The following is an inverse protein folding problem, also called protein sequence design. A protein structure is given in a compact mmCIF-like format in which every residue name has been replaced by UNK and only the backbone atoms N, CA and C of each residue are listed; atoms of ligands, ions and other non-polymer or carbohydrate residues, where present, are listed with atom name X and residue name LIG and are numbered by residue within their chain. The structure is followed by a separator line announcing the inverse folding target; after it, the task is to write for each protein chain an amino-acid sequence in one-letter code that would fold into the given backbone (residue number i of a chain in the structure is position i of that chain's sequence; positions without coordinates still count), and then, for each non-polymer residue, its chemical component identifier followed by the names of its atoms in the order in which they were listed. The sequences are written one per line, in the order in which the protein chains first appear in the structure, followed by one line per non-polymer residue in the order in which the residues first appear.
data_IF_685980203276
#
_entry.id   IF_685980203276
#
_cell.length_a   1.000
_cell.length_b   1.000
_cell.length_c   1.000
_cell.angle_alpha   90.00
_cell.angle_beta   90.00
_cell.angle_gamma   90.00
#
_symmetry.space_group_name_H-M   'P 1'
#
loop_
_entity.id
_entity.type
_entity.pdbx_description
1 polymer ?
#
# COMPACT_ATOMS: atom_id res chain seq x y z
N UNK A 1 -9.68 -4.85 -35.34
CA UNK A 1 -8.03 -4.13 -34.85
C UNK A 1 -8.00 -4.53 -33.40
N UNK A 2 -7.78 -5.73 -33.02
CA UNK A 2 -7.39 -6.04 -31.23
C UNK A 2 -5.57 -5.64 -31.24
N UNK A 3 -5.54 -4.35 -30.20
CA UNK A 3 -4.09 -4.58 -29.73
C UNK A 3 -3.95 -4.47 -28.15
N UNK A 4 -4.69 -5.47 -27.40
CA UNK A 4 -4.30 -5.54 -26.34
C UNK A 4 -2.92 -6.23 -26.61
N UNK A 5 -1.26 -5.65 -26.53
CA UNK A 5 -0.27 -6.31 -26.09
C UNK A 5 -0.27 -6.39 -24.53
N UNK A 6 -0.98 -7.68 -24.01
CA UNK A 6 -0.74 -8.05 -22.41
C UNK A 6 0.71 -8.13 -22.26
N UNK A 7 1.17 -6.84 -21.49
CA UNK A 7 2.46 -6.31 -20.73
C UNK A 7 2.24 -7.75 -19.64
N UNK A 8 2.84 -9.47 -20.12
CA UNK A 8 3.19 -10.52 -19.59
C UNK A 8 4.71 -10.08 -18.77
N UNK A 9 4.66 -9.43 -17.43
CA UNK A 9 5.97 -9.71 -16.99
C UNK A 9 6.18 -11.10 -16.71
N UNK A 10 7.22 -11.55 -16.98
CA UNK A 10 7.57 -13.02 -16.67
C UNK A 10 7.93 -13.29 -15.63
N UNK A 11 8.46 -12.43 -14.60
CA UNK A 11 8.10 -13.28 -13.08
C UNK A 11 7.79 -12.03 -12.49
N UNK A 12 6.64 -11.98 -11.39
CA UNK A 12 5.90 -11.41 -10.91
C UNK A 12 7.09 -10.67 -9.74
N UNK A 13 6.50 -9.76 -9.12
CA UNK A 13 7.48 -8.75 -8.09
C UNK A 13 6.67 -9.28 -6.92
N UNK A 14 7.89 -9.24 -6.25
CA UNK A 14 7.21 -10.10 -4.86
C UNK A 14 7.10 -9.14 -3.92
N UNK A 15 5.92 -9.67 -3.22
CA UNK A 15 5.40 -8.30 -2.48
C UNK A 15 4.91 -8.77 -0.52
N UNK A 16 5.61 -7.68 0.19
CA UNK A 16 4.88 -8.44 1.64
C UNK A 16 3.68 -7.32 1.90
N UNK A 17 3.08 -8.05 2.63
CA UNK A 17 1.82 -7.02 3.48
C UNK A 17 2.20 -6.98 5.05
N UNK A 18 2.36 -5.76 5.54
CA UNK A 18 2.31 -5.38 7.13
C UNK A 18 0.98 -5.12 7.78
N UNK A 19 0.87 -5.55 8.72
CA UNK A 19 -0.56 -5.93 9.15
C UNK A 19 -1.45 -6.55 8.77
N UNK A 20 -0.98 -7.83 8.09
CA UNK A 20 -1.96 -8.89 7.20
C UNK A 20 -3.12 -9.45 8.40
N UNK A 21 -3.09 -9.02 9.73
CA UNK A 21 -3.72 -10.10 10.79
C UNK A 21 -5.33 -9.07 10.64
N UNK A 22 -4.84 -7.73 10.76
CA UNK A 22 -6.03 -6.64 10.42
C UNK A 22 -6.92 -6.43 9.32
N UNK A 23 -8.35 -6.34 9.33
CA UNK A 23 -9.38 -5.99 8.27
C UNK A 23 -9.00 -5.51 6.51
N UNK A 24 -7.91 -4.69 7.44
CA UNK A 24 -7.25 -3.81 5.64
C UNK A 24 -6.14 -4.75 5.09
N UNK A 25 -5.69 -5.38 5.98
CA UNK A 25 -4.59 -6.48 5.86
C UNK A 25 -5.03 -7.59 5.19
N UNK A 26 -5.91 -7.88 5.95
CA UNK A 26 -6.59 -8.78 5.08
C UNK A 26 -7.12 -9.03 3.44
N UNK A 27 -7.92 -7.81 3.21
CA UNK A 27 -7.96 -7.10 2.75
C UNK A 27 -6.68 -7.02 1.23
N UNK A 28 -6.07 -6.28 1.84
CA UNK A 28 -4.93 -7.00 0.74
C UNK A 28 -4.14 -8.18 0.45
N UNK A 29 -4.33 -9.39 1.61
CA UNK A 29 -4.00 -10.67 1.21
C UNK A 29 -5.12 -11.05 0.46
N UNK A 30 -6.20 -11.24 0.53
CA UNK A 30 -7.36 -11.12 -0.35
C UNK A 30 -7.22 -10.66 -2.07
N UNK A 31 -6.98 -9.69 -2.31
CA UNK A 31 -6.66 -9.08 -3.57
C UNK A 31 -5.09 -9.45 -4.47
N UNK A 32 -3.99 -10.01 -3.65
CA UNK A 32 -3.23 -10.67 -4.36
C UNK A 32 -3.18 -12.12 -4.71
N UNK A 33 -3.50 -12.77 -3.83
CA UNK A 33 -3.65 -13.94 -3.44
C UNK A 33 -3.42 -14.48 -5.09
N UNK A 34 -4.83 -13.71 -6.49
CA UNK A 34 -4.72 -14.23 -7.59
C UNK A 34 -4.30 -12.80 -8.69
N UNK A 35 -3.15 -11.73 -7.84
CA UNK A 35 -2.97 -10.46 -8.45
C UNK A 35 -1.91 -11.07 -9.91
N UNK A 36 -2.17 -10.53 -10.87
CA UNK A 36 -1.28 -11.00 -12.05
C UNK A 36 0.29 -10.53 -12.42
N UNK A 37 0.24 -9.39 -11.30
CA UNK A 37 1.75 -8.64 -11.52
C UNK A 37 2.82 -8.91 -9.67
N UNK A 38 1.88 -9.28 -9.37
CA UNK A 38 2.17 -9.48 -7.60
C UNK A 38 2.37 -11.06 -6.87
N UNK A 39 3.42 -11.27 -6.79
CA UNK A 39 3.79 -12.47 -5.63
C UNK A 39 3.12 -12.27 -4.08
N UNK A 40 2.64 -13.27 -3.45
CA UNK A 40 2.60 -12.62 -2.02
C UNK A 40 3.16 -13.41 -1.54
N UNK A 41 5.08 -12.93 -1.34
CA UNK A 41 6.00 -14.06 -0.74
C UNK A 41 6.15 -13.69 1.11
N UNK A 42 5.32 -12.98 1.21
CA UNK A 42 5.45 -12.37 2.98
C UNK A 42 4.17 -11.93 3.58
N UNK A 43 3.67 -12.34 4.79
CA UNK A 43 2.97 -11.65 5.82
C UNK A 43 3.23 -11.28 7.09
N UNK A 44 2.72 -9.87 7.64
CA UNK A 44 3.89 -9.48 8.92
C UNK A 44 2.58 -8.63 9.40
N UNK A 45 2.71 -9.22 10.81
CA UNK A 45 1.99 -8.51 11.33
C UNK A 45 2.93 -8.26 13.34
N UNK A 46 1.98 -7.85 14.16
CA UNK A 46 2.53 -7.72 15.57
C UNK A 46 3.23 -8.70 15.81
N UNK A 47 4.05 -8.46 17.20
CA UNK A 47 4.93 -9.38 17.85
C UNK A 47 3.76 -11.03 18.61
N UNK A 48 2.77 -10.01 19.01
CA UNK A 48 1.61 -11.59 19.18
C UNK A 48 1.14 -12.64 18.59
N UNK A 49 0.93 -11.98 16.92
CA UNK A 49 1.09 -13.05 15.55
C UNK A 49 2.00 -13.75 15.12
N UNK A 50 3.32 -13.10 15.23
CA UNK A 50 4.79 -13.51 14.73
C UNK A 50 4.83 -14.62 15.37
N UNK A 51 5.54 -15.75 13.98
CA UNK A 51 6.13 -16.61 14.44
C UNK A 51 4.87 -18.17 14.20
N UNK A 52 3.56 -17.87 14.04
CA UNK A 52 2.05 -18.40 14.00
C UNK A 52 2.27 -18.58 12.48
N UNK A 53 1.17 -19.85 12.35
CA UNK A 53 0.75 -19.72 10.80
C UNK A 53 -0.29 -18.97 10.69
N UNK A 54 -0.26 -18.40 9.58
CA UNK A 54 -0.71 -16.90 9.42
C UNK A 54 -2.81 -17.50 9.21
N UNK A 55 -2.88 -18.74 9.13
CA UNK A 55 -4.34 -18.88 9.27
C UNK A 55 -4.78 -19.39 10.82
N UNK A 56 -3.88 -19.50 11.51
CA UNK A 56 -4.06 -19.58 13.21
C UNK A 56 -3.97 -18.02 13.48
N UNK A 57 -3.09 -17.24 13.34
CA UNK A 57 -3.32 -16.06 13.80
C UNK A 57 -3.84 -14.95 13.33
N UNK A 58 -5.15 -15.24 12.33
CA UNK A 58 -5.95 -14.23 11.65
C UNK A 58 -7.28 -14.88 12.09
N UNK A 59 -8.24 -13.89 12.43
CA UNK A 59 -9.58 -13.85 12.08
C UNK A 59 -10.33 -13.61 10.88
N UNK A 60 -10.42 -14.84 9.90
CA UNK A 60 -10.27 -14.43 8.49
C UNK A 60 -11.66 -13.70 8.45
N UNK A 61 -11.95 -12.48 7.63
CA UNK A 61 -13.51 -11.88 7.64
C UNK A 61 -13.47 -11.78 6.36
N UNK A 62 -12.96 -12.19 5.19
CA UNK A 62 -13.31 -11.87 3.86
C UNK A 62 -14.16 -12.82 2.90
N UNK A 63 -15.14 -12.89 2.23
CA UNK A 63 -16.08 -13.33 1.33
C UNK A 63 -15.55 -14.75 1.02
N UNK A 64 -14.24 -14.19 0.51
CA UNK A 64 -13.62 -15.84 0.14
C UNK A 64 -12.40 -16.90 0.82
N UNK A 65 -12.48 -18.19 0.86
CA UNK A 65 -12.11 -18.56 1.34
C UNK A 65 -10.02 -18.20 1.37
N UNK A 66 -9.72 -18.88 2.91
CA UNK A 66 -8.39 -18.21 2.92
C UNK A 66 -7.54 -19.81 2.58
N UNK A 67 -6.63 -19.10 1.06
CA UNK A 67 -5.89 -19.97 0.54
C UNK A 67 -5.33 -20.79 1.37
N UNK A 68 -5.08 -22.61 1.17
CA UNK A 68 -4.04 -23.02 2.27
C UNK A 68 -2.79 -23.13 2.04
N UNK A 69 -2.29 -22.33 1.13
CA UNK A 69 -1.26 -21.63 0.77
C UNK A 69 -0.51 -20.40 1.59
N UNK A 70 -1.56 -19.52 1.55
CA UNK A 70 -1.18 -18.63 2.24
C UNK A 70 -1.13 -18.51 3.84
N UNK A 71 -2.80 -19.57 4.36
CA UNK A 71 -3.03 -20.20 5.86
C UNK A 71 -1.26 -20.78 6.30
N UNK A 72 -0.75 -21.32 5.51
CA UNK A 72 0.62 -22.02 5.74
C UNK A 72 1.53 -21.06 6.42
N UNK A 73 1.06 -19.81 5.67
CA UNK A 73 2.57 -18.89 6.05
C UNK A 73 2.73 -18.82 7.22
N UNK A 74 3.89 -18.39 7.76
CA UNK A 74 4.63 -18.08 9.18
C UNK A 74 4.52 -16.22 9.06
N UNK A 75 4.17 -15.63 9.86
CA UNK A 75 3.74 -14.25 10.17
C UNK A 75 4.84 -13.69 10.60
N UNK A 76 6.01 -13.00 9.74
CA UNK A 76 6.99 -12.79 10.08
C UNK A 76 6.54 -10.98 10.98
N UNK A 77 7.51 -10.50 11.54
CA UNK A 77 7.62 -9.69 12.12
C UNK A 77 7.51 -8.23 11.50
N UNK A 78 7.18 -7.02 11.29
CA UNK A 78 6.63 -5.93 10.76
C UNK A 78 8.83 -5.28 11.17
N UNK A 79 9.39 -5.83 10.25
CA UNK A 79 10.95 -5.38 10.62
C UNK A 79 11.10 -5.66 9.05
N UNK A 80 12.08 -4.74 8.64
CA UNK A 80 12.82 -5.00 6.76
C UNK A 80 13.47 -5.64 6.62
N UNK A 81 13.88 -7.16 7.39
CA UNK A 81 14.66 -8.10 6.95
C UNK A 81 13.58 -8.93 6.40
N UNK A 82 12.57 -8.75 5.91
CA UNK A 82 11.31 -9.38 5.37
C UNK A 82 11.44 -9.82 3.86
N UNK A 83 11.26 -11.21 3.35
CA UNK A 83 11.20 -11.12 1.85
C UNK A 83 10.35 -10.14 0.84
N UNK A 84 10.65 -9.54 0.14
CA UNK A 84 9.66 -8.49 -0.75
C UNK A 84 10.16 -7.36 -1.49
N UNK A 85 10.05 -6.76 -2.73
CA UNK A 85 10.09 -5.07 -3.13
C UNK A 85 9.51 -4.42 -2.94
N UNK A 86 8.15 -4.51 -2.46
CA UNK A 86 6.65 -3.68 -2.40
C UNK A 86 6.54 -4.36 -0.96
N UNK A 87 6.37 -3.61 0.11
CA UNK A 87 5.54 -3.19 1.15
C UNK A 87 4.23 -2.75 1.25
N UNK A 88 2.69 -3.38 1.24
CA UNK A 88 1.67 -3.16 1.19
C UNK A 88 1.66 -2.70 2.37
N UNK A 89 1.26 -1.56 3.57
CA UNK A 89 0.95 -0.93 4.45
C UNK A 89 -0.13 -1.06 5.46
N UNK A 90 -0.75 -1.50 6.17
CA UNK A 90 -2.16 -1.78 6.73
C UNK A 90 -1.89 -1.38 7.67
N UNK A 91 -1.10 -0.61 8.88
CA UNK A 91 -0.18 -0.56 10.09
C UNK A 91 -1.52 0.44 10.98
N UNK A 92 -1.46 0.23 11.82
CA UNK A 92 -1.99 1.59 12.57
C UNK A 92 -1.03 2.89 12.64
N UNK A 93 -1.50 4.28 12.53
CA UNK A 93 -1.12 4.96 12.72
C UNK A 93 -0.18 5.33 13.58
N UNK A 94 -0.32 4.57 14.97
CA UNK A 94 0.42 4.55 16.31
C UNK A 94 1.81 4.15 16.03
N UNK A 95 1.81 3.09 14.85
CA UNK A 95 3.15 2.39 14.52
C UNK A 95 3.72 2.63 13.46
N UNK A 96 2.69 2.77 12.33
CA UNK A 96 3.43 2.94 10.89
C UNK A 96 4.22 3.95 10.32
N UNK A 97 4.60 5.03 10.97
CA UNK A 97 4.83 6.06 10.71
C UNK A 97 6.59 5.69 10.76
N UNK A 98 7.18 4.77 11.80
CA UNK A 98 8.15 4.44 12.28
C UNK A 98 8.75 3.22 11.45
N UNK A 99 8.23 2.39 11.21
CA UNK A 99 7.75 1.05 10.49
C UNK A 99 8.06 1.14 8.77
N UNK A 100 7.05 1.74 8.14
CA UNK A 100 6.82 2.42 6.81
C UNK A 100 8.65 3.24 6.77
N UNK A 101 9.28 4.23 7.37
CA UNK A 101 10.00 4.82 7.35
C UNK A 101 11.67 3.73 7.48
N UNK A 102 11.48 3.02 7.90
CA UNK A 102 12.47 1.97 8.12
C UNK A 102 12.72 1.07 7.01
N UNK A 103 11.13 0.22 6.70
CA UNK A 103 11.12 -0.27 5.71
C UNK A 103 11.82 0.70 4.17
N UNK A 104 11.18 2.28 3.80
CA UNK A 104 11.85 2.96 2.83
C UNK A 104 12.80 3.07 3.09
N UNK A 105 13.87 3.41 3.84
CA UNK A 105 15.12 3.02 4.32
C UNK A 105 16.18 2.02 3.72
N UNK A 106 15.61 1.07 4.43
CA UNK A 106 15.97 -0.60 3.39
C UNK A 106 15.98 -1.05 2.18
N UNK A 107 15.04 -0.10 1.72
CA UNK A 107 14.65 0.31 0.20
C UNK A 107 13.39 0.03 -0.85
N UNK A 108 12.21 -1.03 0.18
CA UNK A 108 11.03 -1.33 -0.25
C UNK A 108 10.42 -0.19 -0.71
N UNK A 109 9.72 0.15 -1.87
CA UNK A 109 8.52 0.37 -1.91
C UNK A 109 7.26 0.23 -0.94
N UNK A 110 6.75 1.24 -0.43
CA UNK A 110 5.96 1.34 0.32
C UNK A 110 4.71 1.96 -0.12
N UNK A 111 3.47 1.45 0.30
CA UNK A 111 2.36 1.22 -0.34
C UNK A 111 1.31 1.68 0.79
N UNK A 112 1.46 2.98 1.40
CA UNK A 112 0.68 3.11 2.98
C UNK A 112 -1.15 3.49 3.09
N UNK A 113 -1.74 2.46 3.63
CA UNK A 113 -2.80 2.67 4.02
C UNK A 113 -3.26 3.70 5.53
N UNK A 114 -2.00 3.90 5.88
CA UNK A 114 -1.83 4.94 7.39
C UNK A 114 -1.74 6.02 6.64
N UNK A 115 -2.58 6.84 8.02
CA UNK A 115 -2.48 8.42 8.14
C UNK A 115 -1.18 8.89 8.21
N UNK A 116 -0.20 8.42 8.54
CA UNK A 116 1.14 8.54 8.96
C UNK A 116 1.76 9.58 8.25
N UNK A 117 2.12 9.08 6.85
CA UNK A 117 3.01 9.59 5.99
C UNK A 117 1.99 10.71 5.16
N UNK A 118 0.44 10.88 5.57
CA UNK A 118 -0.30 11.94 4.14
C UNK A 118 0.12 13.53 4.19
N UNK A 119 0.39 13.53 5.01
CA UNK A 119 0.87 15.37 5.58
C UNK A 119 2.52 15.73 5.15
N UNK A 120 2.77 14.54 4.89
CA UNK A 120 4.54 14.83 4.50
C UNK A 120 4.65 15.51 3.23
N UNK A 121 5.46 16.63 3.00
CA UNK A 121 5.36 17.12 1.87
C UNK A 121 6.10 16.25 0.89
N UNK A 122 6.93 15.50 1.24
CA UNK A 122 7.66 14.42 -0.48
C UNK A 122 6.87 13.57 -0.38
N UNK A 123 5.83 13.09 0.37
CA UNK A 123 5.16 11.96 -0.15
C UNK A 123 3.51 12.10 -0.59
N UNK A 124 3.89 11.61 -2.03
CA UNK A 124 2.21 12.02 -2.87
C UNK A 124 1.49 11.07 -1.98
N UNK A 125 -0.12 11.84 -1.86
CA UNK A 125 -1.49 11.25 -1.43
C UNK A 125 -1.99 11.29 -2.59
N UNK A 126 -1.89 9.71 -3.16
CA UNK A 126 -2.70 9.37 -4.64
C UNK A 126 -3.59 8.79 -4.54
N UNK A 127 -4.54 9.05 -5.39
CA UNK A 127 -5.49 8.51 -6.35
C UNK A 127 -5.50 8.51 -7.38
N UNK A 128 -4.64 7.32 -8.41
CA UNK A 128 -4.29 7.33 -9.46
C UNK A 128 -5.16 7.83 -10.49
N UNK A 129 -6.37 7.50 -10.42
CA UNK A 129 -7.38 7.74 -11.57
C UNK A 129 -7.69 9.87 -11.40
N UNK A 130 -7.49 10.45 -10.39
CA UNK A 130 -7.52 11.86 -9.67
C UNK A 130 -6.17 12.78 -10.21
N UNK A 131 -5.09 11.86 -9.44
CA UNK A 131 -3.93 13.11 -9.67
C UNK A 131 -2.71 11.81 -9.61
N UNK A 132 -2.13 11.50 -10.86
CA UNK A 132 -1.38 10.03 -11.09
C UNK A 132 0.22 11.13 -11.12
N UNK A 133 -0.34 12.47 -11.25
CA UNK A 133 1.61 13.32 -11.85
C UNK A 133 2.17 13.55 -10.54
N UNK A 134 0.98 14.14 -9.15
CA UNK A 134 1.59 13.46 -8.16
C UNK A 134 2.87 12.42 -7.48
N UNK A 135 2.81 11.11 -7.93
CA UNK A 135 3.55 10.12 -8.18
C UNK A 135 4.87 11.05 -8.47
N UNK A 136 5.40 11.77 -9.31
CA UNK A 136 6.89 12.62 -9.67
C UNK A 136 7.26 13.22 -7.78
N UNK A 137 6.25 13.21 -7.05
CA UNK A 137 7.08 13.68 -5.90
C UNK A 137 8.01 12.61 -4.88
N UNK A 138 7.91 11.22 -5.44
CA UNK A 138 9.17 10.61 -4.71
C UNK A 138 10.20 10.72 -5.36
N UNK A 139 10.64 11.37 -6.10
CA UNK A 139 12.11 11.81 -6.13
C UNK A 139 12.79 12.75 -5.54
N UNK A 140 11.66 13.35 -4.98
CA UNK A 140 12.28 14.37 -3.68
C UNK A 140 12.71 13.68 -2.45
N UNK A 141 11.86 12.45 -2.32
CA UNK A 141 12.05 11.96 -0.85
C UNK A 141 13.41 11.58 -0.43
N UNK A 142 14.08 11.40 0.79
CA UNK A 142 14.88 11.66 1.24
C UNK A 142 16.13 9.61 1.14
N UNK A 143 15.08 8.74 1.03
CA UNK A 143 15.41 7.55 0.93
C UNK A 143 16.16 7.47 -0.07
N UNK A 144 17.64 6.65 -0.20
CA UNK A 144 18.46 6.30 -0.92
C UNK A 144 17.93 5.36 -2.40
N UNK A 145 16.73 4.61 -2.11
CA UNK A 145 16.22 3.18 -2.75
C UNK A 145 15.10 2.83 -2.24
N UNK A 146 14.36 2.94 -1.39
CA UNK A 146 13.08 2.80 -1.11
C UNK A 146 12.48 4.31 -1.18
N UNK A 147 10.86 3.97 -1.28
CA UNK A 147 9.77 5.34 -1.75
C UNK A 147 8.68 5.13 -0.59
N UNK A 148 8.12 5.92 -0.14
CA UNK A 148 6.63 5.63 0.48
C UNK A 148 5.99 6.48 -0.89
N UNK A 149 4.43 5.81 -0.58
CA UNK A 149 3.57 6.11 -1.78
C UNK A 149 2.26 6.52 -0.43
N UNK A 150 1.19 6.91 -0.52
CA UNK A 150 -0.03 7.11 0.53
C UNK A 150 -1.36 6.86 -0.07
N UNK A 151 -2.55 6.54 -0.01
CA UNK A 151 -3.89 6.74 -0.47
C UNK A 151 -4.55 7.76 0.70
N UNK A 152 -5.49 8.60 0.38
CA UNK A 152 -6.61 8.83 1.44
C UNK A 152 -7.41 8.21 2.17
N UNK A 153 -7.74 8.82 2.89
CA UNK A 153 -9.19 8.00 3.85
C UNK A 153 -9.85 8.12 2.52
N UNK A 154 -10.58 6.19 3.10
CA UNK A 154 -11.84 5.42 2.47
C UNK A 154 -12.90 6.53 1.85
N UNK A 155 -13.20 7.57 2.53
CA UNK A 155 -14.00 8.30 2.60
C UNK A 155 -13.95 9.86 1.07
N UNK A 156 -12.75 9.88 1.46
CA UNK A 156 -12.18 11.02 0.54
C UNK A 156 -11.86 10.49 -0.96
N UNK A 157 -11.88 8.93 -0.90
CA UNK A 157 -11.22 8.46 -2.25
C UNK A 157 -12.78 8.36 -3.09
N UNK A 158 -13.40 8.52 -2.56
CA UNK A 158 -15.04 7.42 -2.86
C UNK A 158 -15.30 9.49 -3.61
N UNK A 159 -15.11 10.10 -2.54
CA UNK A 159 -15.96 11.82 -2.77
C UNK A 159 -14.88 12.32 -3.92
N UNK A 160 -13.54 12.14 -4.26
CA UNK A 160 -12.59 12.49 -5.08
C UNK A 160 -12.77 11.83 -6.31
N UNK A 161 -13.24 10.55 -6.50
CA UNK A 161 -13.35 10.27 -7.77
C UNK A 161 -15.06 10.80 -8.19
N UNK A 162 -16.09 10.83 -7.35
CA UNK A 162 -17.33 11.28 -7.57
C UNK A 162 -17.01 12.48 -8.19
N UNK A 163 -16.55 13.77 -8.12
CA UNK A 163 -16.61 14.99 -7.87
C UNK A 163 -15.66 15.34 -9.25
N UNK A 164 -14.43 14.53 -10.16
CA UNK A 164 -13.50 14.73 -10.69
C UNK A 164 -14.31 14.73 -11.97
N UNK A 165 -15.13 14.11 -12.10
CA UNK A 165 -15.63 14.55 -13.72
C UNK A 165 -16.17 15.85 -13.78
N UNK A 166 -16.76 16.49 -12.29
CA UNK A 166 -17.89 17.69 -12.47
C UNK A 166 -16.70 18.60 -12.06
N UNK A 167 -15.24 18.86 -11.96
CA UNK A 167 -14.25 19.75 -11.72
C UNK A 167 -13.18 20.07 -12.85
N UNK A 168 -13.75 21.36 -13.69
CA UNK A 168 -12.59 21.76 -15.13
C UNK A 168 -11.54 21.64 -13.91
N UNK A 169 -10.75 21.77 -15.17
CA UNK A 169 -8.99 21.42 -14.60
C UNK A 169 -8.69 23.00 -14.11
N UNK A 170 -9.20 24.03 -14.54
CA UNK A 170 -8.79 25.23 -13.60
C UNK A 170 -9.17 25.04 -12.36
N UNK A 171 -10.69 24.63 -11.62
CA UNK A 171 -11.04 24.57 -10.44
C UNK A 171 -10.38 23.76 -9.87
N UNK A 172 -9.85 22.73 -9.84
CA UNK A 172 -9.08 21.72 -8.93
C UNK A 172 -7.83 22.27 -8.98
N UNK A 173 -6.81 23.42 -9.49
CA UNK A 173 -5.72 23.79 -9.61
C UNK A 173 -5.91 24.82 -8.23
N UNK A 174 -7.33 25.56 -8.02
CA UNK A 174 -7.44 26.22 -6.89
C UNK A 174 -7.62 26.02 -5.39
N UNK A 175 -7.81 24.76 -5.88
CA UNK A 175 -8.33 24.18 -4.27
C UNK A 175 -6.90 23.62 -4.07
N UNK A 176 -5.98 23.05 -4.70
CA UNK A 176 -4.26 22.43 -4.28
C UNK A 176 -3.75 23.80 -4.26
N UNK A 177 -4.15 24.81 -4.62
CA UNK A 177 -3.02 26.28 -4.48
C UNK A 177 -3.39 26.69 -3.08
N UNK A 178 -4.92 26.66 -2.24
CA UNK A 178 -4.35 27.34 -0.96
C UNK A 178 -3.58 26.69 -0.29
N UNK A 179 -3.72 25.29 -0.19
CA UNK A 179 -2.23 24.85 0.86
C UNK A 179 -1.05 25.12 1.12
N UNK A 180 -0.53 25.61 -0.09
CA UNK A 180 0.19 26.27 0.21
C UNK A 180 0.76 27.64 0.87
N UNK A 181 -0.24 28.67 1.29
CA UNK A 181 -0.17 29.80 2.68
C UNK A 181 -0.51 29.32 3.67
N UNK A 182 -0.05 28.78 4.31
CA UNK A 182 -0.05 28.65 6.52
C UNK A 182 0.87 28.52 6.40
#
# INVERSE_FOLDING_TARGET
MTMGSEFQFRDKIPVVVLGATGSVGQKFVELLVHHPWFDLVAVAASDRSSGKCYGEAVNWLMPTPLPESIAKMTVQKCQPDVPGMIAFSALDASVAGEIETQFAQAGYLVVSNSGSHRMDPDVPLLVPEVNAQHLALIRTQPFPKGKIITNPNCSVVGLTLSLKPLCPSKVCRALVRKRKCS
#
